data_IF_419482406367
#
_entry.id   IF_419482406367
#
_cell.length_a   1.000
_cell.length_b   1.000
_cell.length_c   1.000
_cell.angle_alpha   90.00
_cell.angle_beta   90.00
_cell.angle_gamma   90.00
#
_symmetry.space_group_name_H-M   'P 1'
#
loop_
_entity.id
_entity.type
_entity.pdbx_description
1 polymer ?
#
# COMPACT_ATOMS: atom_id res chain seq x y z
N UNK A 1 6.29 13.10 0.65
CA UNK A 1 5.04 12.89 1.34
C UNK A 1 4.49 11.31 1.19
N UNK A 2 3.87 10.16 2.09
CA UNK A 2 3.28 9.05 1.81
C UNK A 2 3.42 8.85 0.52
N UNK A 3 3.85 8.80 -0.72
CA UNK A 3 3.49 9.98 -1.56
C UNK A 3 2.38 10.23 -2.23
N UNK A 4 2.40 11.77 -1.55
CA UNK A 4 0.94 12.86 -1.32
C UNK A 4 -0.16 12.19 -0.10
N UNK A 5 0.67 11.34 0.64
CA UNK A 5 -0.39 10.97 1.50
C UNK A 5 -1.52 9.66 1.21
N UNK A 6 -1.01 8.95 0.29
CA UNK A 6 -1.69 7.76 -0.60
C UNK A 6 -2.42 8.94 -1.95
N UNK A 7 -1.76 9.73 -2.26
CA UNK A 7 -2.54 10.48 -3.54
C UNK A 7 -4.03 11.11 -3.21
N UNK A 8 -3.75 11.85 -1.95
CA UNK A 8 -5.48 12.47 -1.01
C UNK A 8 -6.28 11.21 -0.86
N UNK A 9 -6.16 10.18 -0.39
CA UNK A 9 -6.96 8.89 -0.36
C UNK A 9 -7.56 8.55 -1.70
N UNK A 10 -6.90 8.85 -2.70
CA UNK A 10 -6.92 8.63 -3.79
C UNK A 10 -8.60 9.68 -4.21
N UNK A 11 -8.88 11.00 -3.75
CA UNK A 11 -9.57 11.72 -4.32
C UNK A 11 -10.96 11.77 -3.80
N UNK A 12 -11.44 11.24 -2.81
CA UNK A 12 -12.50 11.61 -1.95
C UNK A 12 -14.26 11.95 -2.94
N UNK A 13 -15.09 11.53 -3.87
CA UNK A 13 -15.89 11.25 -4.30
C UNK A 13 -16.39 11.32 -5.85
N UNK A 14 -17.26 11.32 -6.39
CA UNK A 14 -17.42 11.23 -7.94
C UNK A 14 -18.19 12.77 -8.05
N UNK A 15 -16.94 13.74 -8.23
CA UNK A 15 -17.41 14.59 -9.16
C UNK A 15 -17.13 14.14 -10.56
N UNK A 16 -18.45 14.59 -11.18
CA UNK A 16 -19.02 14.01 -12.34
C UNK A 16 -18.15 15.13 -13.79
N UNK A 17 -17.52 16.45 -13.59
CA UNK A 17 -16.78 17.28 -14.25
C UNK A 17 -15.45 17.22 -14.59
N UNK A 18 -15.19 16.72 -13.92
CA UNK A 18 -13.35 17.05 -13.95
C UNK A 18 -12.40 16.08 -14.57
N UNK A 19 -13.55 14.67 -15.03
CA UNK A 19 -12.31 13.79 -15.38
C UNK A 19 -12.16 14.17 -16.91
N UNK A 20 -12.54 14.51 -17.63
CA UNK A 20 -12.61 14.74 -19.13
C UNK A 20 -10.28 15.16 -19.27
N UNK A 21 -10.32 16.07 -18.61
CA UNK A 21 -9.22 16.74 -18.46
C UNK A 21 -7.72 16.09 -18.23
N UNK A 22 -8.55 15.49 -16.45
CA UNK A 22 -6.98 14.59 -15.99
C UNK A 22 -7.39 13.11 -16.96
N UNK A 23 -8.41 12.58 -17.73
CA UNK A 23 -7.60 11.58 -18.77
C UNK A 23 -6.48 11.49 -19.80
N UNK A 24 -7.13 13.26 -20.01
CA UNK A 24 -6.02 13.44 -21.43
C UNK A 24 -4.82 13.64 -20.67
N UNK A 25 -4.65 14.20 -19.51
CA UNK A 25 -3.56 14.21 -19.58
C UNK A 25 -2.21 13.24 -18.92
N UNK A 26 -2.96 11.90 -18.33
CA UNK A 26 -3.02 10.44 -17.80
C UNK A 26 -2.57 9.97 -19.59
N UNK A 27 -3.09 10.10 -20.49
CA UNK A 27 -3.13 9.58 -21.40
C UNK A 27 -1.74 10.16 -22.32
N UNK A 28 -1.38 11.48 -21.96
CA UNK A 28 -0.10 11.86 -22.47
C UNK A 28 0.95 11.76 -22.06
N UNK A 29 0.51 10.76 -20.61
CA UNK A 29 2.45 10.51 -19.41
C UNK A 29 1.99 8.80 -19.77
N UNK A 30 1.21 8.14 -20.23
CA UNK A 30 1.64 6.69 -20.54
C UNK A 30 2.80 6.40 -21.72
N UNK A 31 3.25 5.68 -21.49
CA UNK A 31 4.62 5.22 -21.74
C UNK A 31 3.93 3.69 -23.00
N UNK A 32 5.14 3.69 -23.78
CA UNK A 32 4.65 2.49 -24.82
C UNK A 32 4.21 1.11 -24.22
N UNK A 33 5.17 0.81 -22.69
CA UNK A 33 4.94 -0.16 -21.91
C UNK A 33 3.79 -0.33 -21.09
N UNK A 34 2.83 0.55 -20.99
CA UNK A 34 1.72 1.06 -20.41
C UNK A 34 2.12 1.58 -19.37
N UNK A 35 3.07 2.00 -18.83
CA UNK A 35 3.24 2.53 -17.19
C UNK A 35 3.31 4.27 -17.58
N UNK A 36 2.93 4.63 -16.49
CA UNK A 36 3.00 6.24 -16.28
C UNK A 36 4.18 7.02 -16.01
N UNK A 37 4.12 7.98 -15.98
CA UNK A 37 5.68 8.82 -16.19
C UNK A 37 5.14 9.59 -14.57
N UNK A 38 6.27 9.72 -14.00
CA UNK A 38 5.91 10.66 -12.89
C UNK A 38 5.23 12.39 -12.73
N UNK A 39 4.72 12.76 -11.73
CA UNK A 39 4.22 13.84 -12.02
C UNK A 39 3.11 14.18 -13.36
N UNK A 40 2.33 14.86 -12.59
CA UNK A 40 1.18 15.80 -13.69
C UNK A 40 1.74 16.70 -13.91
N UNK A 41 1.84 16.99 -15.59
CA UNK A 41 1.99 18.56 -16.36
C UNK A 41 1.85 18.22 -17.66
N UNK A 42 1.61 19.59 -18.32
CA UNK A 42 1.57 19.22 -20.20
C UNK A 42 2.54 18.18 -20.66
N UNK A 43 1.58 18.13 -21.22
CA UNK A 43 2.61 17.00 -22.71
C UNK A 43 4.12 16.89 -22.92
N UNK A 44 4.21 18.41 -23.07
CA UNK A 44 5.65 19.06 -23.39
C UNK A 44 7.05 18.74 -22.37
N UNK A 45 6.07 18.95 -21.02
CA UNK A 45 7.31 18.62 -19.80
C UNK A 45 7.56 17.11 -19.29
N UNK A 46 7.15 16.15 -20.05
CA UNK A 46 6.85 14.58 -19.73
C UNK A 46 8.19 13.88 -20.02
N UNK A 47 8.71 14.29 -21.30
CA UNK A 47 9.95 13.68 -21.82
C UNK A 47 11.40 13.61 -21.37
N UNK A 48 11.50 14.15 -19.65
CA UNK A 48 12.61 13.90 -18.83
C UNK A 48 12.15 13.40 -17.64
N UNK A 49 10.58 12.79 -17.13
CA UNK A 49 10.05 12.65 -15.96
C UNK A 49 10.29 11.32 -15.92
N UNK A 50 11.20 10.74 -14.46
CA UNK A 50 11.33 8.92 -14.12
C UNK A 50 10.04 8.63 -14.21
N UNK A 51 9.95 7.00 -14.52
CA UNK A 51 8.69 6.50 -13.95
C UNK A 51 8.81 5.44 -12.43
N UNK A 52 8.10 6.09 -11.46
CA UNK A 52 8.15 5.29 -10.28
C UNK A 52 6.97 4.33 -10.67
N UNK A 53 7.42 2.97 -9.62
CA UNK A 53 6.90 2.04 -9.55
C UNK A 53 5.14 2.06 -8.75
N UNK A 54 6.09 3.02 -7.57
CA UNK A 54 4.88 3.15 -6.42
C UNK A 54 3.59 4.16 -6.98
N UNK A 55 3.93 5.06 -7.63
CA UNK A 55 3.11 5.99 -8.69
C UNK A 55 2.33 4.75 -9.07
N UNK A 56 2.80 3.82 -10.25
CA UNK A 56 1.98 3.08 -11.04
C UNK A 56 1.25 2.16 -10.17
N UNK A 57 1.57 1.81 -8.78
CA UNK A 57 1.01 0.97 -7.75
C UNK A 57 -0.52 1.63 -7.51
N UNK A 58 0.04 2.71 -7.69
CA UNK A 58 -1.32 4.03 -6.62
C UNK A 58 -2.44 3.85 -7.92
N UNK A 59 -1.83 4.45 -9.33
CA UNK A 59 -2.72 4.53 -10.47
C UNK A 59 -3.44 3.39 -10.62
N UNK A 60 -3.62 2.08 -10.07
CA UNK A 60 -4.28 0.70 -10.45
C UNK A 60 -5.70 1.25 -9.53
N UNK A 61 -5.45 2.27 -8.44
CA UNK A 61 -6.70 2.80 -7.92
C UNK A 61 -7.62 4.10 -8.23
N UNK A 62 -6.70 4.84 -9.28
CA UNK A 62 -7.37 5.85 -10.10
C UNK A 62 -8.06 6.01 -11.12
N UNK A 63 -7.75 4.89 -11.90
CA UNK A 63 -7.76 5.16 -13.23
C UNK A 63 -9.17 4.33 -13.10
N UNK A 64 -9.87 3.34 -12.58
CA UNK A 64 -11.07 2.94 -12.23
C UNK A 64 -12.18 4.28 -12.18
N UNK A 65 -11.94 4.67 -11.19
CA UNK A 65 -12.66 6.40 -10.59
C UNK A 65 -12.70 6.79 -12.09
N UNK A 66 -12.56 7.10 -13.08
CA UNK A 66 -11.46 8.04 -14.13
C UNK A 66 -12.47 7.15 -15.45
N UNK A 67 -12.62 6.43 -15.42
CA UNK A 67 -13.29 4.99 -16.57
C UNK A 67 -12.30 5.03 -17.19
N UNK A 68 -11.46 4.35 -16.76
CA UNK A 68 -9.66 3.87 -17.83
C UNK A 68 -9.70 2.07 -17.24
N UNK A 69 -9.23 1.85 -18.11
CA UNK A 69 -8.90 0.49 -18.16
C UNK A 69 -7.41 0.38 -17.26
N UNK A 70 -7.25 -0.82 -16.42
CA UNK A 70 -6.36 -0.96 -15.95
C UNK A 70 -5.51 -2.10 -15.87
N UNK A 71 -5.81 -2.74 -17.12
CA UNK A 71 -5.40 -4.48 -17.78
C UNK A 71 -4.00 -4.01 -18.07
N UNK A 72 -3.18 -3.15 -19.06
CA UNK A 72 -2.36 -2.86 -19.63
C UNK A 72 -1.34 -2.28 -17.94
N UNK A 73 -1.50 -1.61 -17.18
CA UNK A 73 -0.72 -1.14 -16.49
C UNK A 73 -0.66 -2.16 -15.18
N UNK A 74 -1.79 -3.13 -14.99
CA UNK A 74 -1.23 -4.31 -13.95
C UNK A 74 -0.38 -5.36 -14.89
N UNK A 75 -0.55 -5.57 -16.30
CA UNK A 75 0.84 -6.12 -16.96
C UNK A 75 1.90 -5.81 -16.60
N UNK A 76 2.02 -4.11 -17.28
CA UNK A 76 3.61 -3.75 -16.84
C UNK A 76 3.84 -3.41 -15.67
N UNK A 77 3.34 -3.22 -14.31
CA UNK A 77 3.62 -3.31 -13.14
C UNK A 77 4.33 -4.89 -12.53
N UNK A 78 3.59 -5.92 -12.92
CA UNK A 78 4.33 -7.35 -13.43
C UNK A 78 5.42 -7.39 -13.55
N UNK A 79 5.90 -7.05 -14.82
CA UNK A 79 6.70 -7.02 -15.93
C UNK A 79 8.12 -6.26 -14.85
N UNK A 80 7.69 -5.33 -14.47
CA UNK A 80 8.88 -4.55 -14.03
C UNK A 80 9.25 -5.42 -12.73
N UNK A 81 8.39 -5.77 -12.07
CA UNK A 81 7.89 -6.46 -10.15
C UNK A 81 9.30 -7.52 -10.48
N UNK A 82 9.05 -8.53 -11.70
CA UNK A 82 9.82 -9.51 -12.22
C UNK A 82 11.08 -9.38 -12.28
N UNK A 83 11.99 -8.39 -13.32
CA UNK A 83 13.04 -8.14 -13.71
C UNK A 83 13.59 -7.04 -12.37
N UNK A 84 12.85 -6.91 -11.09
CA UNK A 84 13.72 -5.94 -10.30
C UNK A 84 14.48 -6.60 -9.40
N UNK A 85 15.93 -6.59 -9.13
CA UNK A 85 16.97 -7.24 -8.45
C UNK A 85 16.48 -6.97 -7.13
N UNK A 86 17.06 -8.35 -6.05
CA UNK A 86 16.64 -8.03 -4.64
C UNK A 86 16.63 -6.80 -4.08
N UNK A 87 15.37 -6.15 -3.88
CA UNK A 87 15.77 -4.86 -2.96
C UNK A 87 15.29 -5.13 -1.37
N UNK A 88 15.22 -4.28 -0.59
CA UNK A 88 15.35 -3.93 1.12
C UNK A 88 13.64 -4.49 0.98
N UNK A 89 13.73 -5.38 2.44
CA UNK A 89 12.38 -5.16 3.14
C UNK A 89 11.27 -3.92 2.65
N UNK A 90 12.09 -2.99 2.78
CA UNK A 90 11.59 -1.73 3.61
C UNK A 90 10.27 -1.67 2.07
N UNK A 91 11.55 -1.55 1.26
CA UNK A 91 10.62 -1.35 -0.27
C UNK A 91 9.69 -1.86 -0.70
N UNK A 92 9.56 -3.39 -0.11
CA UNK A 92 8.28 -4.30 -0.71
C UNK A 92 7.10 -4.25 0.33
N UNK A 93 7.25 -3.75 1.19
CA UNK A 93 6.24 -3.62 2.27
C UNK A 93 5.85 -2.30 1.91
N UNK A 94 6.79 -0.64 2.01
CA UNK A 94 6.15 -0.11 1.43
C UNK A 94 4.98 0.12 -0.07
N UNK A 95 5.68 -1.13 -1.11
CA UNK A 95 4.73 -1.03 -2.34
C UNK A 95 3.47 -1.68 -2.34
N UNK A 96 3.41 -3.22 -1.12
CA UNK A 96 2.18 -3.63 -0.77
C UNK A 96 1.63 -2.36 0.14
N UNK A 97 2.01 -1.99 0.94
CA UNK A 97 1.40 -0.12 1.50
C UNK A 97 0.79 0.15 0.40
N UNK A 98 0.88 0.72 -0.54
CA UNK A 98 0.43 1.46 -1.81
C UNK A 98 -0.46 0.37 -2.08
N UNK A 99 -0.21 -0.69 -2.95
CA UNK A 99 -1.07 -1.89 -3.39
C UNK A 99 -2.24 -1.80 -2.66
N UNK A 100 -2.46 -1.84 -1.36
CA UNK A 100 -3.34 -2.36 -0.37
C UNK A 100 -4.23 -1.11 -0.30
N UNK A 101 -4.09 0.75 -0.29
CA UNK A 101 -4.68 0.78 -0.88
C UNK A 101 -5.56 1.21 -2.04
N UNK A 102 -4.69 0.79 -3.09
CA UNK A 102 -5.71 0.60 -4.23
C UNK A 102 -6.21 -0.85 -4.57
N UNK A 103 -6.26 -1.53 -3.79
CA UNK A 103 -7.03 -3.19 -3.57
C UNK A 103 -8.91 -2.56 -3.76
N UNK A 104 -9.25 -1.63 -2.55
CA UNK A 104 -10.51 -1.50 -2.42
C UNK A 104 -11.42 -0.88 -4.15
N UNK A 105 -10.81 -0.08 -5.14
CA UNK A 105 -11.26 0.30 -5.74
C UNK A 105 -10.59 -0.30 -7.26
N UNK A 106 -9.05 -0.51 -7.07
CA UNK A 106 -8.41 -1.79 -8.72
C UNK A 106 -8.86 -2.59 -8.68
N UNK A 107 -10.14 -3.52 -7.96
CA UNK A 107 -10.70 -4.84 -8.17
C UNK A 107 -9.81 -5.93 -7.90
N UNK A 108 -9.43 -6.96 -8.25
CA UNK A 108 -9.15 -8.38 -8.45
C UNK A 108 -7.36 -8.05 -8.86
N UNK A 109 -7.29 -7.36 -9.54
CA UNK A 109 -5.90 -6.98 -10.24
C UNK A 109 -4.66 -6.48 -9.07
N UNK A 110 -5.74 -5.46 -8.57
CA UNK A 110 -4.55 -4.84 -7.51
C UNK A 110 -4.46 -5.88 -5.90
N UNK A 111 -5.72 -6.40 -6.08
CA UNK A 111 -5.53 -7.31 -4.76
C UNK A 111 -4.58 -8.70 -5.01
N UNK A 112 -4.37 -9.17 -6.59
CA UNK A 112 -3.68 -9.91 -6.63
C UNK A 112 -2.26 -9.41 -6.40
N UNK A 113 -1.64 -8.44 -6.96
CA UNK A 113 -1.00 -7.78 -6.56
C UNK A 113 -0.27 -7.36 -5.37
N UNK A 114 -1.12 -7.03 -4.46
CA UNK A 114 -0.65 -7.02 -2.99
C UNK A 114 -0.32 -8.52 -2.10
N UNK A 115 -0.95 -9.58 -3.01
CA UNK A 115 -0.71 -10.52 -2.49
C UNK A 115 0.86 -11.34 -2.72
N UNK A 116 1.30 -10.51 -4.22
CA UNK A 116 2.47 -11.18 -4.51
C UNK A 116 3.69 -10.24 -4.04
N UNK A 117 2.73 -8.87 -3.99
CA UNK A 117 3.88 -7.84 -3.17
C UNK A 117 4.59 -8.84 -1.71
N UNK A 118 3.24 -8.94 -0.85
CA UNK A 118 3.72 -9.78 0.35
C UNK A 118 4.29 -11.17 0.41
N UNK A 119 4.33 -11.80 -0.82
CA UNK A 119 4.78 -13.21 -0.93
C UNK A 119 6.29 -12.68 -1.17
N UNK A 120 6.53 -11.86 -1.66
CA UNK A 120 8.08 -11.39 -1.56
C UNK A 120 8.48 -11.09 -0.51
N UNK A 121 7.72 -10.96 0.27
CA UNK A 121 8.25 -10.70 1.90
C UNK A 121 8.45 -12.35 2.77
N UNK A 122 9.16 -13.30 2.42
CA UNK A 122 9.63 -13.91 2.98
C UNK A 122 9.85 -13.96 4.37
N UNK A 123 9.55 -14.26 5.49
CA UNK A 123 10.10 -14.23 6.85
C UNK A 123 11.41 -14.38 6.93
N UNK A 124 12.42 -14.97 6.62
CA UNK A 124 13.59 -15.10 6.19
C UNK A 124 14.23 -14.05 5.72
N UNK A 125 13.67 -13.09 5.04
CA UNK A 125 13.99 -11.73 4.36
C UNK A 125 13.77 -10.59 5.28
N UNK A 126 12.49 -10.68 5.95
CA UNK A 126 12.06 -9.44 6.41
C UNK A 126 12.91 -9.56 8.00
N UNK A 127 13.36 -10.06 8.57
CA UNK A 127 14.26 -10.42 9.55
C UNK A 127 13.05 -9.87 10.41
N UNK A 128 13.74 -9.38 12.10
CA UNK A 128 12.68 -9.04 13.33
C UNK A 128 11.90 -8.08 13.01
N UNK A 129 10.67 -7.62 12.72
CA UNK A 129 10.12 -6.79 12.89
C UNK A 129 10.00 -5.52 13.30
N UNK A 130 10.90 -5.66 14.16
CA UNK A 130 11.39 -5.10 15.73
C UNK A 130 12.61 -4.08 15.04
N UNK A 131 12.85 -4.64 13.82
CA UNK A 131 14.31 -3.61 12.97
C UNK A 131 13.64 -3.08 12.55
N UNK A 132 12.62 -3.05 11.63
CA UNK A 132 12.47 -1.71 10.94
C UNK A 132 12.25 -0.84 11.40
N UNK A 133 12.36 0.22 10.35
CA UNK A 133 12.06 1.73 11.09
C UNK A 133 10.65 2.17 11.42
N UNK A 134 10.06 2.74 11.68
CA UNK A 134 8.80 3.22 11.95
C UNK A 134 7.85 3.63 11.08
N UNK A 135 8.62 3.88 9.82
CA UNK A 135 7.77 4.18 8.69
C UNK A 135 7.45 2.67 7.94
N UNK A 136 8.47 1.49 7.62
CA UNK A 136 8.32 0.72 7.35
C UNK A 136 7.09 -0.31 8.45
N UNK A 137 7.69 0.04 9.67
CA UNK A 137 7.07 -0.93 10.66
C UNK A 137 5.41 -0.50 10.54
N UNK A 138 4.92 0.82 10.03
CA UNK A 138 3.71 1.25 10.24
C UNK A 138 3.27 1.01 8.80
N UNK A 139 3.54 0.98 8.02
CA UNK A 139 2.98 0.22 6.79
C UNK A 139 3.04 -1.08 6.60
N UNK A 140 3.79 -2.08 7.85
CA UNK A 140 3.68 -3.44 7.78
C UNK A 140 2.08 -3.79 8.97
N UNK A 141 2.26 -2.99 9.77
CA UNK A 141 1.45 -3.14 10.51
C UNK A 141 -0.10 -3.10 9.67
N UNK A 142 0.01 -1.64 8.91
CA UNK A 142 -1.52 -1.60 8.18
C UNK A 142 -1.88 -2.67 7.16
N UNK A 143 -0.71 -2.68 6.71
CA UNK A 143 -1.12 -3.90 5.58
C UNK A 143 -1.29 -5.15 5.97
N UNK A 144 -0.59 -5.90 7.01
CA UNK A 144 -0.96 -7.18 7.76
C UNK A 144 -2.00 -6.65 8.35
N UNK A 145 -2.81 -6.39 9.19
CA UNK A 145 -3.72 -5.80 9.46
C UNK A 145 -4.96 -6.10 8.52
N UNK A 146 -4.76 -5.43 7.19
CA UNK A 146 -6.00 -5.12 6.25
C UNK A 146 -6.35 -6.87 6.07
N UNK A 147 -5.16 -7.41 5.42
CA UNK A 147 -4.71 -9.21 5.33
C UNK A 147 -5.36 -10.03 6.58
N UNK A 148 -5.20 -9.77 7.33
CA UNK A 148 -5.76 -10.14 8.63
C UNK A 148 -7.79 -10.30 8.72
N UNK A 149 -8.74 -9.12 8.34
CA UNK A 149 -9.53 -8.61 8.10
C UNK A 149 -9.92 -9.57 7.16
N UNK A 150 -9.13 -9.75 5.93
CA UNK A 150 -9.53 -10.80 5.37
C UNK A 150 -9.33 -12.48 5.19
N UNK A 151 -8.35 -12.93 5.87
CA UNK A 151 -7.66 -13.88 5.66
C UNK A 151 -7.33 -14.63 7.46
N UNK A 152 -8.11 -15.13 7.62
CA UNK A 152 -8.14 -15.76 9.81
C UNK A 152 -6.51 -15.92 9.91
N UNK A 153 -5.59 -16.50 9.17
CA UNK A 153 -4.41 -16.98 9.57
C UNK A 153 -3.33 -15.31 9.74
N UNK A 154 -3.27 -14.57 9.31
CA UNK A 154 -2.36 -13.89 9.17
C UNK A 154 -2.17 -12.95 10.41
N UNK A 155 -2.95 -12.98 11.63
CA UNK A 155 -2.75 -12.48 12.58
C UNK A 155 -1.97 -12.29 13.70
N UNK A 156 -0.72 -13.21 13.54
CA UNK A 156 0.00 -13.50 14.49
C UNK A 156 1.15 -12.05 14.82
N UNK A 157 1.43 -12.24 13.25
CA UNK A 157 2.47 -11.15 12.59
C UNK A 157 2.15 -9.39 13.66
N UNK A 158 0.73 -9.56 13.25
CA UNK A 158 0.27 -8.04 13.77
C UNK A 158 0.56 -7.42 15.08
N UNK A 159 -0.03 -8.89 15.77
CA UNK A 159 0.19 -8.27 17.60
C UNK A 159 1.66 -8.01 17.45
N UNK A 160 2.53 -8.70 16.76
CA UNK A 160 4.14 -8.36 17.18
C UNK A 160 4.47 -7.16 16.68
N UNK A 161 3.98 -6.70 15.42
CA UNK A 161 3.92 -5.47 14.80
C UNK A 161 3.61 -4.10 15.88
N UNK A 162 2.43 -4.61 16.16
CA UNK A 162 1.78 -3.60 17.45
C UNK A 162 2.64 -3.24 18.79
N UNK A 163 3.05 -4.29 19.06
CA UNK A 163 3.69 -4.50 20.49
C UNK A 163 5.06 -2.94 20.01
N UNK A 164 5.59 -3.37 18.85
CA UNK A 164 6.90 -3.06 18.49
C UNK A 164 6.69 -1.50 18.63
N UNK A 165 5.22 -0.94 17.76
CA UNK A 165 4.75 0.36 17.52
C UNK A 165 4.59 1.17 19.08
N UNK A 166 3.98 0.51 19.86
CA UNK A 166 3.35 1.23 20.78
C UNK A 166 4.77 0.97 21.76
N UNK A 167 5.93 0.49 21.63
CA UNK A 167 7.29 0.92 22.42
C UNK A 167 8.02 1.72 22.09
N UNK A 168 7.52 2.06 21.17
CA UNK A 168 8.65 3.61 20.57
C UNK A 168 7.37 4.89 20.38
N UNK A 169 6.34 4.70 21.10
CA UNK A 169 5.65 6.17 20.64
C UNK A 169 6.38 6.79 21.49
N UNK A 170 6.78 8.02 21.19
CA UNK A 170 7.42 9.21 21.98
C UNK A 170 6.33 9.73 23.12
N UNK A 171 6.37 10.75 23.72
CA UNK A 171 6.08 11.24 24.66
C UNK A 171 5.16 12.41 24.26
N UNK A 172 5.08 12.29 23.21
CA UNK A 172 4.26 13.53 22.82
C UNK A 172 3.09 12.92 22.19
N UNK A 173 3.13 11.19 21.66
CA UNK A 173 2.51 10.22 20.96
C UNK A 173 2.79 10.10 19.78
N UNK A 174 3.38 10.61 19.33
CA UNK A 174 3.97 10.41 17.85
C UNK A 174 5.03 9.47 17.56
N UNK A 175 5.56 9.05 16.23
CA UNK A 175 6.70 8.45 15.77
C UNK A 175 7.88 8.68 14.59
N UNK A 176 8.85 8.28 15.30
CA UNK A 176 9.94 9.19 13.84
C UNK A 176 10.10 8.86 12.69
N UNK A 177 10.52 10.00 11.63
CA UNK A 177 10.63 9.41 10.60
C UNK A 177 12.08 8.90 10.52
N UNK A 178 11.76 8.38 9.50
CA UNK A 178 13.23 8.12 8.87
C UNK A 178 14.04 9.15 8.30
N UNK A 179 15.24 8.81 8.84
CA UNK A 179 16.49 9.46 8.78
C UNK A 179 16.63 9.86 6.88
N UNK A 180 16.85 11.19 6.15
CA UNK A 180 16.65 10.90 4.76
C UNK A 180 18.19 10.70 4.47
N UNK A 181 18.48 9.61 4.36
CA UNK A 181 20.20 9.45 3.59
C UNK A 181 19.83 9.69 2.07
N UNK A 182 20.46 10.67 1.73
CA UNK A 182 20.61 11.22 -0.52
C UNK A 182 21.01 9.81 -0.37
N UNK A 183 20.02 9.27 -1.81
CA UNK A 183 20.34 7.84 -2.49
C UNK A 183 21.19 8.77 -3.62
N UNK A 184 22.19 8.54 -4.09
CA UNK A 184 23.00 8.66 -5.08
C UNK A 184 22.74 7.70 -5.86
N UNK A 185 22.36 7.54 -6.86
CA UNK A 185 21.96 6.24 -8.13
C UNK A 185 20.88 6.00 -8.34
N UNK A 186 20.58 6.04 -10.32
CA UNK A 186 18.88 5.84 -10.37
C UNK A 186 19.01 4.24 -10.03
N UNK A 187 18.18 3.71 -9.02
CA UNK A 187 17.16 2.51 -8.55
C UNK A 187 15.63 3.26 -8.49
N UNK A 188 14.99 1.69 -7.97
CA UNK A 188 13.97 1.69 -7.66
C UNK A 188 13.68 2.62 -6.63
N UNK A 189 14.16 4.03 -6.33
CA UNK A 189 13.81 4.49 -5.59
C UNK A 189 12.23 4.64 -4.91
N UNK A 190 12.07 3.82 -3.83
CA UNK A 190 10.87 4.49 -2.71
C UNK A 190 11.10 6.08 -2.97
N UNK A 191 9.93 6.82 -3.52
CA UNK A 191 9.94 8.12 -3.14
C UNK A 191 9.79 8.84 -1.88
N UNK A 192 9.39 7.47 -0.89
CA UNK A 192 8.66 7.58 0.20
C UNK A 192 10.05 8.23 1.50
N UNK A 193 11.00 9.40 1.21
CA UNK A 193 11.16 9.59 2.80
C UNK A 193 9.87 10.24 3.74
N UNK A 194 9.44 9.38 4.60
CA UNK A 194 8.17 10.07 5.64
C UNK A 194 8.35 11.07 6.41
N UNK A 195 7.61 11.75 6.44
CA UNK A 195 7.62 12.70 7.79
C UNK A 195 7.14 12.27 8.86
N UNK A 196 7.39 12.76 10.60
CA UNK A 196 7.04 12.40 11.53
C UNK A 196 5.48 12.63 11.41
N UNK A 197 4.60 13.64 11.27
CA UNK A 197 3.50 13.50 10.26
C UNK A 197 3.00 12.69 9.81
N UNK A 198 3.44 11.88 9.14
CA UNK A 198 3.00 10.88 8.14
C UNK A 198 2.89 9.76 8.60
N UNK A 199 4.37 9.17 9.12
CA UNK A 199 4.62 8.11 9.99
C UNK A 199 3.61 8.00 11.36
N UNK A 200 2.93 9.28 11.97
CA UNK A 200 2.60 9.25 12.76
C UNK A 200 0.83 8.79 12.55
N UNK A 201 0.67 9.33 11.48
CA UNK A 201 -0.67 8.90 11.03
C UNK A 201 -1.21 7.66 10.21
N UNK A 202 -0.20 7.07 9.85
CA UNK A 202 0.02 5.94 9.18
C UNK A 202 -0.01 5.14 10.25
N UNK A 203 0.67 5.05 11.55
CA UNK A 203 0.66 4.71 12.83
C UNK A 203 -0.80 4.45 13.03
N UNK A 204 -1.16 5.55 13.61
CA UNK A 204 -2.55 5.60 13.86
C UNK A 204 -3.62 4.70 12.99
N UNK A 205 -3.55 4.79 11.33
CA UNK A 205 -4.37 3.98 11.06
C UNK A 205 -4.03 2.60 11.12
N UNK A 206 -3.32 2.02 11.15
CA UNK A 206 -2.48 0.46 11.32
C UNK A 206 -3.53 0.32 12.65
N UNK A 207 -3.25 0.93 14.03
CA UNK A 207 -3.49 0.55 15.10
C UNK A 207 -4.99 0.70 14.93
N UNK A 208 -5.83 1.57 14.44
CA UNK A 208 -7.35 1.52 14.51
C UNK A 208 -8.00 0.32 13.56
N UNK A 209 -7.59 0.10 12.70
CA UNK A 209 -7.48 -1.38 11.63
C UNK A 209 -7.60 -2.48 12.62
N UNK A 210 -6.16 -2.58 13.43
CA UNK A 210 -5.82 -3.50 14.36
C UNK A 210 -7.15 -3.59 15.78
N UNK A 211 -7.58 -2.12 15.78
CA UNK A 211 -8.68 -2.32 17.10
C UNK A 211 -9.84 -2.74 15.93
N UNK A 212 -10.41 -2.34 15.24
CA UNK A 212 -11.26 -3.04 14.38
C UNK A 212 -11.18 -4.81 14.34
N UNK A 213 -10.18 -5.63 14.11
CA UNK A 213 -10.02 -6.95 13.71
C UNK A 213 -10.24 -7.29 15.60
N UNK A 214 -10.06 -6.41 16.62
CA UNK A 214 -10.51 -7.37 18.25
C UNK A 214 -10.99 -6.89 18.47
N UNK A 215 -12.38 -6.13 18.08
CA UNK A 215 -13.80 -5.91 18.19
C UNK A 215 -14.51 -6.85 17.12
N UNK A 216 -13.77 -7.33 16.13
CA UNK A 216 -14.94 -8.36 15.43
C UNK A 216 -14.51 -9.80 15.66
N UNK A 217 -13.39 -9.60 16.76
CA UNK A 217 -13.11 -11.28 16.52
C UNK A 217 -13.77 -11.48 18.44
N UNK A 218 -13.65 -10.50 19.12
CA UNK A 218 -14.53 -9.87 20.06
C UNK A 218 -16.35 -10.11 19.97
N UNK A 219 -16.77 -10.10 18.78
CA UNK A 219 -18.64 -10.28 18.29
C UNK A 219 -18.38 -11.29 17.13
N UNK A 220 -17.43 -12.06 17.31
CA UNK A 220 -17.83 -13.39 16.42
C UNK A 220 -17.52 -13.45 15.10
N UNK A 221 -17.37 -12.36 14.31
CA UNK A 221 -17.54 -12.04 13.12
C UNK A 221 -16.27 -12.11 12.61
N UNK A 222 -15.04 -12.46 13.29
CA UNK A 222 -13.71 -12.89 12.74
C UNK A 222 -12.79 -14.04 13.09
N UNK A 223 -12.90 -14.89 12.33
CA UNK A 223 -11.81 -16.52 12.91
C UNK A 223 -13.28 -17.17 12.75
N UNK A 224 -14.21 -16.98 12.63
CA UNK A 224 -15.11 -18.21 12.75
C UNK A 224 -14.61 -19.15 11.13
N UNK A 225 -14.30 -20.23 11.04
CA UNK A 225 -13.82 -21.29 9.62
C UNK A 225 -15.23 -21.04 9.21
N UNK A 226 -15.13 -20.87 7.54
CA UNK A 226 -16.02 -21.29 6.67
C UNK A 226 -17.13 -22.25 7.31
N UNK A 227 -16.37 -23.91 7.98
CA UNK A 227 -17.20 -24.88 8.65
C UNK A 227 -17.93 -24.37 9.89
N UNK A 228 -17.30 -23.71 10.98
CA UNK A 228 -18.02 -23.33 11.98
C UNK A 228 -19.30 -22.77 11.53
N UNK A 229 -19.83 -21.62 10.55
CA UNK A 229 -20.29 -20.86 10.15
C UNK A 229 -21.68 -21.88 9.89
N UNK A 230 -21.47 -23.01 8.50
CA UNK A 230 -22.13 -23.80 8.36
C UNK A 230 -22.79 -24.40 9.23
N UNK A 231 -22.28 -24.77 10.40
CA UNK A 231 -22.61 -26.02 11.58
C UNK A 231 -23.39 -25.08 12.90
N UNK A 232 -23.78 -23.71 12.74
CA UNK A 232 -24.16 -22.75 13.10
C UNK A 232 -25.58 -22.71 12.79
N UNK A 233 -26.04 -22.81 11.74
CA UNK A 233 -27.24 -22.44 10.55
C UNK A 233 -27.92 -24.04 10.98
N UNK A 234 -27.32 -24.96 11.12
CA UNK A 234 -27.67 -26.52 10.85
C UNK A 234 -28.56 -26.83 13.02
N UNK A 235 -28.62 -25.65 13.24
CA UNK A 235 -28.66 -25.91 15.02
C UNK A 235 -29.98 -25.09 14.92
N UNK A 236 -30.65 -24.01 14.85
CA UNK A 236 -31.54 -23.71 14.85
C UNK A 236 -32.64 -24.12 14.24
#
# INVERSE_FOLDING_TARGET
TVDALAMGSLLLGPEPDGGAELRSILRAQQTPRGLYRHGLGPPGAAAGRRVLVGDNVLLLGVLPALGMDTTELAAAIRSELDEVPPAPPKTWIVLAYLGSLAAPTGGAEAHALVARLLDRLEPSRLGPVAALDDVALSAYLRVRADQCLRDADACNDVNAAVAALLGRRQGDGSWLAPAVAAVEGGGIEPSSTGSAVETTALALDGLATYRRILDGRAKGMLGASPADAAGAVLRR
#
